data_IF_129581096530
#
_entry.id   IF_129581096530
#
_cell.length_a   1.000
_cell.length_b   1.000
_cell.length_c   1.000
_cell.angle_alpha   90.00
_cell.angle_beta   90.00
_cell.angle_gamma   90.00
#
_symmetry.space_group_name_H-M   'P 1'
#
loop_
_entity.id
_entity.type
_entity.pdbx_description
1 polymer ?
#
# COMPACT_ATOMS: atom_id res chain seq x y z
N UNK A 1 -2.85 -20.96 13.17
CA UNK A 1 -4.16 -20.74 13.59
C UNK A 1 -4.30 -19.13 13.12
N UNK A 2 -4.39 -18.85 12.16
CA UNK A 2 -4.58 -17.51 11.64
C UNK A 2 -6.27 -17.71 10.69
N UNK A 3 -7.20 -17.11 11.86
CA UNK A 3 -8.28 -16.79 11.58
C UNK A 3 -8.65 -15.72 10.46
N UNK A 4 -8.40 -16.18 9.01
CA UNK A 4 -8.59 -15.50 7.69
C UNK A 4 -9.12 -16.15 6.63
N UNK A 5 -11.04 -16.02 6.88
CA UNK A 5 -11.50 -16.79 5.65
C UNK A 5 -11.18 -16.72 4.36
N UNK A 6 -10.27 -15.38 3.82
CA UNK A 6 -9.48 -14.75 2.48
C UNK A 6 -8.53 -13.30 2.78
N UNK A 7 -7.74 -13.71 1.86
CA UNK A 7 -6.43 -12.75 1.41
C UNK A 7 -7.17 -11.50 1.03
N UNK A 8 -8.64 -10.94 -0.06
CA UNK A 8 -8.62 -10.49 -1.08
C UNK A 8 -9.09 -9.25 0.43
N UNK A 9 -8.56 -7.89 -0.69
CA UNK A 9 -8.49 -6.60 0.05
C UNK A 9 -8.45 -5.49 -1.04
N UNK A 10 -10.18 -4.92 -1.08
CA UNK A 10 -10.11 -4.06 -2.35
C UNK A 10 -9.54 -2.64 -1.66
N UNK A 11 -8.76 -2.14 -2.43
CA UNK A 11 -7.76 -0.92 -2.45
C UNK A 11 -9.15 -0.10 -3.35
N UNK A 12 -9.67 1.03 -2.75
CA UNK A 12 -10.46 2.17 -3.47
C UNK A 12 -9.18 3.16 -4.20
N UNK A 13 -7.91 3.77 -3.45
CA UNK A 13 -7.29 4.53 -4.11
C UNK A 13 -6.30 4.30 -3.59
N UNK A 14 -5.37 4.96 -4.32
CA UNK A 14 -3.77 4.55 -3.77
C UNK A 14 -2.91 5.22 -4.99
N UNK A 15 -2.31 6.38 -4.39
CA UNK A 15 -1.86 7.41 -5.51
C UNK A 15 -0.88 8.03 -4.18
N UNK A 16 0.36 8.28 -5.22
CA UNK A 16 1.45 9.85 -4.86
C UNK A 16 1.24 11.01 -4.86
N UNK A 17 1.00 11.69 -3.81
CA UNK A 17 1.24 13.18 -3.88
C UNK A 17 2.32 13.96 -3.53
N UNK A 18 2.85 15.11 -4.00
CA UNK A 18 3.69 16.16 -3.65
C UNK A 18 3.10 16.78 -2.99
N UNK A 19 4.14 17.20 -1.43
CA UNK A 19 3.61 18.61 -0.70
C UNK A 19 4.58 19.30 -0.95
N UNK A 20 4.13 20.36 -0.42
CA UNK A 20 4.69 22.07 -0.33
C UNK A 20 5.88 21.76 -0.06
N UNK A 21 6.40 20.95 0.79
CA UNK A 21 8.03 20.95 1.07
C UNK A 21 8.75 19.82 0.32
N UNK A 22 7.95 19.84 -0.60
CA UNK A 22 8.48 18.05 -2.08
C UNK A 22 8.97 17.45 -1.66
N UNK A 23 8.75 17.11 -0.24
CA UNK A 23 7.86 15.50 0.54
C UNK A 23 7.14 14.82 -0.86
N UNK A 24 7.36 13.37 -0.73
CA UNK A 24 6.55 12.51 -1.38
C UNK A 24 5.66 12.02 -0.90
N UNK A 25 4.42 11.72 -0.42
CA UNK A 25 3.38 11.19 0.44
C UNK A 25 2.49 10.01 -0.61
N UNK A 26 2.51 9.12 -0.18
CA UNK A 26 1.86 7.66 -0.39
C UNK A 26 0.19 7.44 0.62
N UNK A 27 -0.46 7.61 -0.26
CA UNK A 27 -1.68 7.73 0.10
C UNK A 27 -2.54 6.71 -0.06
N UNK A 28 -2.92 5.94 0.86
CA UNK A 28 -3.98 4.49 0.00
C UNK A 28 -5.11 4.35 1.33
N UNK A 29 -5.90 3.94 0.45
CA UNK A 29 -7.54 3.39 0.99
C UNK A 29 -8.17 2.21 0.54
N UNK A 30 -8.49 1.42 1.61
CA UNK A 30 -8.77 0.26 1.42
C UNK A 30 -9.99 -0.33 2.38
N UNK A 31 -10.46 -1.09 2.22
CA UNK A 31 -11.45 -2.02 3.15
C UNK A 31 -11.00 -2.71 4.22
N UNK A 32 -9.32 -2.93 3.88
CA UNK A 32 -8.68 -3.96 4.87
C UNK A 32 -6.93 -3.84 4.61
N UNK A 33 -6.14 -3.99 5.28
CA UNK A 33 -5.02 -4.30 4.88
C UNK A 33 -4.30 -5.43 5.58
N UNK A 34 -3.27 -6.16 4.86
CA UNK A 34 -3.00 -7.26 5.20
C UNK A 34 -1.45 -7.22 6.14
N UNK A 35 -0.87 -8.15 7.16
CA UNK A 35 -0.10 -7.42 7.76
C UNK A 35 1.21 -7.03 6.74
N UNK A 36 1.72 -5.76 6.85
CA UNK A 36 2.92 -5.27 6.38
C UNK A 36 2.74 -5.02 4.42
N UNK A 37 1.17 -5.36 4.03
CA UNK A 37 1.04 -4.64 2.80
C UNK A 37 1.58 -3.52 2.29
N UNK A 38 1.00 -2.74 2.92
CA UNK A 38 1.45 -1.14 2.97
C UNK A 38 2.17 -1.19 2.77
N UNK A 39 3.37 -1.21 3.61
CA UNK A 39 4.79 -1.31 3.49
C UNK A 39 5.51 -2.02 2.27
N UNK A 40 5.11 -2.74 1.73
CA UNK A 40 5.19 -4.26 0.76
C UNK A 40 5.24 -2.81 -0.68
N UNK A 41 3.72 -2.35 -0.85
CA UNK A 41 3.07 -1.49 -1.90
C UNK A 41 4.63 -0.82 -2.03
N UNK A 42 4.51 0.06 -0.85
CA UNK A 42 5.62 1.36 -1.22
C UNK A 42 6.63 1.04 -1.39
N UNK A 43 7.61 0.05 -0.82
CA UNK A 43 8.80 -0.56 -1.18
C UNK A 43 9.03 -0.83 -2.75
N UNK A 44 8.31 -1.60 -3.53
CA UNK A 44 8.19 -1.97 -4.86
C UNK A 44 8.01 -0.45 -5.57
N UNK A 45 6.66 0.30 -5.77
CA UNK A 45 6.38 1.75 -5.92
C UNK A 45 8.35 2.30 -5.86
N UNK A 46 8.81 2.56 -4.43
CA UNK A 46 10.46 2.98 -4.96
C UNK A 46 11.20 2.18 -5.55
N UNK A 47 10.78 1.19 -5.90
CA UNK A 47 11.80 0.45 -6.85
C UNK A 47 11.40 0.58 -8.27
N UNK A 48 10.37 0.91 -8.38
CA UNK A 48 9.91 1.47 -9.99
C UNK A 48 10.45 3.01 -10.51
N UNK A 49 10.04 3.73 -9.10
CA UNK A 49 10.27 5.23 -8.94
C UNK A 49 12.14 5.52 -9.17
N UNK A 50 13.28 4.19 -8.26
CA UNK A 50 14.45 4.17 -8.53
C UNK A 50 15.09 3.66 -10.21
N UNK A 51 13.91 3.43 -11.03
CA UNK A 51 14.10 2.24 -12.03
C UNK A 51 14.81 1.00 -11.60
N UNK A 52 14.75 0.37 -10.88
CA UNK A 52 15.52 -1.02 -10.50
C UNK A 52 14.33 -1.88 -11.05
N UNK A 53 13.35 -1.88 -11.46
CA UNK A 53 12.09 -2.51 -12.33
C UNK A 53 11.11 -1.71 -12.90
N UNK A 54 10.47 -2.29 -13.89
CA UNK A 54 9.82 -1.57 -14.70
C UNK A 54 8.83 -1.41 -13.83
N UNK A 55 7.52 -0.62 -14.54
CA UNK A 55 6.39 -0.03 -13.94
C UNK A 55 5.37 -1.62 -14.32
N UNK A 56 5.33 -2.05 -15.24
CA UNK A 56 4.47 -3.39 -15.44
C UNK A 56 5.07 -4.84 -14.48
N UNK A 57 5.96 -4.53 -13.57
CA UNK A 57 6.49 -5.64 -13.01
C UNK A 57 5.66 -5.80 -11.86
N UNK A 58 5.14 -4.69 -11.53
CA UNK A 58 4.27 -4.73 -10.36
C UNK A 58 2.86 -5.37 -10.35
N UNK A 59 2.31 -5.64 -11.96
CA UNK A 59 1.16 -6.17 -12.41
C UNK A 59 1.22 -7.57 -12.09
N UNK A 60 2.99 -8.05 -12.53
CA UNK A 60 2.80 -9.71 -12.55
C UNK A 60 3.36 -10.02 -10.61
N UNK A 61 4.00 -8.83 -10.17
CA UNK A 61 4.08 -8.80 -8.62
C UNK A 61 3.09 -9.59 -8.03
N UNK A 62 1.87 -8.44 -8.01
CA UNK A 62 -0.08 -8.56 -7.71
C UNK A 62 -0.34 -9.83 -8.18
N UNK A 63 -0.19 -10.31 -9.45
CA UNK A 63 -0.84 -11.30 -10.25
C UNK A 63 -0.15 -12.70 -9.86
N UNK A 64 0.96 -12.99 -8.95
CA UNK A 64 1.88 -13.90 -8.84
C UNK A 64 1.12 -14.58 -7.32
N UNK A 65 0.17 -13.48 -6.69
CA UNK A 65 0.05 -13.70 -5.29
C UNK A 65 0.88 -14.26 -4.53
N UNK A 66 2.00 -14.35 -4.74
CA UNK A 66 3.42 -14.57 -4.02
C UNK A 66 4.43 -13.31 -3.16
N UNK A 67 4.25 -13.34 -2.24
CA UNK A 67 4.63 -11.58 -1.51
C UNK A 67 6.18 -11.88 -1.49
N UNK A 68 7.00 -13.31 -1.72
CA UNK A 68 8.47 -13.20 -1.60
C UNK A 68 8.78 -12.41 -3.03
N UNK A 69 8.33 -11.99 -4.19
CA UNK A 69 8.23 -11.37 -5.33
C UNK A 69 7.97 -9.61 -5.27
N UNK A 70 7.36 -9.27 -3.87
CA UNK A 70 7.38 -8.04 -3.81
C UNK A 70 8.53 -7.16 -2.47
N UNK A 71 8.68 -6.06 -3.02
CA UNK A 71 9.87 -5.54 -1.92
C UNK A 71 9.68 -5.74 -0.56
N UNK A 72 11.15 -5.24 0.10
CA UNK A 72 11.80 -5.61 1.52
C UNK A 72 10.68 -4.56 2.19
N UNK A 73 10.08 -4.55 3.33
CA UNK A 73 9.00 -3.80 3.47
C UNK A 73 10.25 -2.56 4.13
N UNK A 74 9.66 -1.78 3.72
CA UNK A 74 9.91 -0.24 4.46
C UNK A 74 10.03 0.09 5.84
N UNK A 75 11.15 0.90 6.17
CA UNK A 75 10.67 0.99 8.10
C UNK A 75 9.66 1.59 8.48
N UNK A 76 8.85 1.35 9.60
CA UNK A 76 7.44 1.67 9.91
C UNK A 76 8.01 2.88 10.41
N UNK A 77 8.38 3.74 10.71
CA UNK A 77 7.96 4.84 10.92
C UNK A 77 7.83 6.04 10.19
N UNK A 78 7.38 6.09 8.86
CA UNK A 78 7.23 6.31 7.82
C UNK A 78 5.53 6.16 7.88
N UNK A 79 4.64 4.93 8.27
CA UNK A 79 3.43 4.43 8.00
C UNK A 79 2.83 5.08 9.41
N UNK A 80 1.26 5.77 8.52
CA UNK A 80 1.01 6.49 9.80
C UNK A 80 -1.12 6.11 9.26
N UNK A 81 -1.78 5.88 10.32
CA UNK A 81 -3.15 5.88 10.19
C UNK A 81 -3.94 7.23 10.24
N UNK A 82 -4.23 7.39 8.72
CA UNK A 82 -4.83 8.88 8.86
C UNK A 82 -6.39 9.31 9.45
N UNK A 83 -7.13 8.35 8.62
CA UNK A 83 -8.90 8.30 8.80
C UNK A 83 -8.93 6.78 9.04
N UNK A 84 -10.48 7.04 9.41
CA UNK A 84 -11.22 5.66 9.26
C UNK A 84 -12.52 6.14 9.28
N UNK A 85 -13.16 5.70 7.98
CA UNK A 85 -14.48 5.78 7.67
C UNK A 85 -15.63 5.30 8.29
N UNK A 86 -16.59 5.56 8.99
CA UNK A 86 -17.32 4.77 9.78
C UNK A 86 -19.20 5.15 8.73
N UNK A 87 -19.71 4.19 8.72
CA UNK A 87 -21.27 4.57 7.62
C UNK A 87 -22.18 5.22 8.21
N UNK A 88 -22.06 5.19 9.80
CA UNK A 88 -22.81 6.12 11.00
C UNK A 88 -22.25 7.41 11.16
N UNK A 89 -21.10 7.68 11.11
CA UNK A 89 -20.58 8.93 11.29
C UNK A 89 -20.10 9.78 9.83
N UNK A 90 -21.74 10.10 9.64
CA UNK A 90 -21.20 11.46 8.24
C UNK A 90 -21.14 12.43 9.62
N UNK A 91 -19.89 13.04 8.67
CA UNK A 91 -19.19 14.39 9.40
C UNK A 91 -20.74 15.20 9.70
N UNK A 92 -21.10 15.68 9.93
CA UNK A 92 -21.69 16.68 10.34
C UNK A 92 -21.61 18.06 9.74
#
# INVERSE_FOLDING_TARGET
NTQVKTNLCAIKEALWRQETDGSLVFYIVADRFLRNMVRAIVSTLISVGKKEIAPEAVRKIIESKNRSMAGMSVPACGLYLTEVKYPYISSI
#
